data_IF_081942241117
#
_entry.id   IF_081942241117
#
_cell.length_a   1.000
_cell.length_b   1.000
_cell.length_c   1.000
_cell.angle_alpha   90.00
_cell.angle_beta   90.00
_cell.angle_gamma   90.00
#
_symmetry.space_group_name_H-M   'P 1'
#
loop_
_entity.id
_entity.type
_entity.pdbx_description
1 polymer ?
#
# COMPACT_ATOMS: atom_id res chain seq x y z
N UNK A 1 -13.71 -13.00 20.17
CA UNK A 1 -13.78 -11.83 19.39
C UNK A 1 -13.79 -12.35 18.01
N UNK A 2 -14.93 -12.45 17.15
CA UNK A 2 -14.90 -12.25 15.77
C UNK A 2 -13.67 -11.63 15.42
N UNK A 3 -12.54 -12.04 14.18
CA UNK A 3 -11.31 -10.52 14.14
C UNK A 3 -12.24 -10.31 13.08
N UNK A 4 -12.39 -9.21 13.05
CA UNK A 4 -12.46 -8.53 11.85
C UNK A 4 -12.18 -8.87 10.51
N UNK A 5 -12.73 -8.98 9.51
CA UNK A 5 -12.43 -9.64 8.26
C UNK A 5 -11.42 -8.68 7.23
N UNK A 6 -10.34 -8.11 7.94
CA UNK A 6 -9.80 -6.78 7.41
C UNK A 6 -8.91 -7.60 6.41
N UNK A 7 -8.63 -7.34 4.92
CA UNK A 7 -7.53 -7.65 4.17
C UNK A 7 -7.02 -6.44 3.54
N UNK A 8 -5.18 -6.98 3.53
CA UNK A 8 -4.35 -6.05 3.18
C UNK A 8 -4.42 -6.59 1.29
N UNK A 9 -4.58 -5.38 0.63
CA UNK A 9 -4.98 -5.74 -1.15
C UNK A 9 -4.16 -4.77 -1.44
N UNK A 10 -3.38 -3.72 -0.81
CA UNK A 10 -2.69 -2.77 -1.88
C UNK A 10 -1.17 -2.07 -0.40
N UNK A 11 -0.01 -1.71 -1.23
CA UNK A 11 0.47 -1.02 -0.42
C UNK A 11 0.86 -0.01 -1.51
N UNK A 12 1.52 1.22 -1.10
CA UNK A 12 2.20 2.25 -1.95
C UNK A 12 3.51 2.58 -1.40
N UNK A 13 4.29 2.50 -1.85
CA UNK A 13 5.83 2.77 -1.82
C UNK A 13 6.00 4.25 -2.58
N UNK A 14 7.07 4.81 -1.86
CA UNK A 14 7.86 6.09 -2.67
C UNK A 14 9.06 6.24 -2.44
N UNK A 15 9.82 6.20 -3.42
CA UNK A 15 11.38 6.00 -3.76
C UNK A 15 11.79 7.13 -4.87
N UNK A 16 13.01 6.96 -4.93
CA UNK A 16 13.51 7.64 -5.86
C UNK A 16 14.39 6.69 -6.81
N UNK A 17 14.32 5.50 -6.52
CA UNK A 17 14.82 4.34 -6.81
C UNK A 17 13.62 3.73 -8.24
N UNK A 18 12.72 4.04 -8.62
CA UNK A 18 11.41 4.11 -8.99
C UNK A 18 11.65 2.59 -9.83
N UNK A 19 12.26 3.11 -11.18
CA UNK A 19 12.37 2.76 -12.22
C UNK A 19 13.31 0.88 -12.17
N UNK A 20 14.23 0.75 -10.85
CA UNK A 20 14.53 -0.55 -10.26
C UNK A 20 13.43 -1.28 -9.80
N UNK A 21 12.98 -0.46 -9.13
CA UNK A 21 11.74 -0.76 -8.14
C UNK A 21 10.84 -1.92 -9.17
N UNK A 22 10.48 -0.82 -10.00
CA UNK A 22 9.65 -1.53 -11.00
C UNK A 22 9.97 -2.60 -11.81
N UNK A 23 11.11 -2.33 -12.05
CA UNK A 23 12.02 -3.47 -12.59
C UNK A 23 12.27 -5.15 -12.04
N UNK A 24 12.90 -4.21 -10.22
CA UNK A 24 12.55 -6.02 -9.57
C UNK A 24 11.24 -6.58 -9.72
N UNK A 25 10.34 -5.69 -9.70
CA UNK A 25 8.95 -6.66 -9.61
C UNK A 25 8.04 -7.09 -10.59
N UNK A 26 8.65 -6.62 -11.96
CA UNK A 26 8.21 -7.13 -12.99
C UNK A 26 9.10 -8.38 -13.62
N UNK A 27 10.60 -8.37 -13.30
CA UNK A 27 11.81 -8.89 -13.87
C UNK A 27 11.91 -10.21 -12.43
N UNK A 28 11.78 -9.87 -11.76
CA UNK A 28 11.72 -11.25 -10.48
C UNK A 28 10.90 -11.39 -9.81
N UNK A 29 10.12 -10.68 -9.45
CA UNK A 29 8.65 -11.28 -8.66
C UNK A 29 7.74 -11.45 -9.68
N UNK A 30 7.54 -11.47 -10.66
CA UNK A 30 6.66 -11.52 -11.95
C UNK A 30 5.16 -10.91 -11.92
N UNK A 31 5.54 -9.73 -11.35
CA UNK A 31 4.40 -8.49 -11.24
C UNK A 31 4.25 -8.11 -12.99
N UNK A 32 2.72 -8.15 -13.23
CA UNK A 32 2.32 -7.31 -14.66
C UNK A 32 2.01 -5.67 -14.09
N UNK A 33 3.23 -4.92 -15.18
CA UNK A 33 2.55 -3.56 -15.00
C UNK A 33 1.29 -3.21 -15.76
N UNK A 34 0.50 -2.67 -14.53
CA UNK A 34 -0.73 -1.94 -14.97
C UNK A 34 -0.84 -0.98 -15.72
N UNK A 35 -0.36 0.22 -15.55
CA UNK A 35 -0.01 1.04 -15.92
C UNK A 35 0.58 2.27 -15.56
N UNK A 36 1.23 2.89 -16.24
CA UNK A 36 2.00 4.14 -15.48
C UNK A 36 1.20 5.55 -16.06
N UNK A 37 0.95 6.20 -15.03
CA UNK A 37 0.21 7.48 -14.95
C UNK A 37 1.36 8.63 -14.80
N UNK A 38 1.23 9.83 -15.00
CA UNK A 38 1.70 10.71 -15.69
C UNK A 38 1.39 11.84 -16.16
N UNK A 39 2.39 12.86 -17.23
CA UNK A 39 2.19 14.05 -17.21
C UNK A 39 3.01 14.28 -18.76
N UNK A 40 2.50 14.57 -19.60
CA UNK A 40 3.57 15.22 -21.21
C UNK A 40 3.03 16.52 -20.89
N UNK A 41 4.00 17.56 -21.05
CA UNK A 41 3.71 18.93 -20.69
C UNK A 41 2.53 19.34 -19.38
N UNK A 42 1.54 19.56 -19.97
CA UNK A 42 0.41 19.84 -18.75
C UNK A 42 -0.67 18.40 -18.60
N UNK A 43 -0.72 17.88 -19.77
CA UNK A 43 -1.23 17.09 -19.86
C UNK A 43 -1.29 15.29 -19.07
N UNK A 44 -2.52 15.05 -18.71
CA UNK A 44 -2.63 14.07 -17.62
C UNK A 44 -2.15 12.54 -18.52
N UNK A 45 -1.38 11.98 -18.84
CA UNK A 45 -1.60 11.22 -19.65
C UNK A 45 -1.17 9.85 -18.77
N UNK A 46 -1.76 8.36 -19.41
CA UNK A 46 -1.66 7.14 -19.41
C UNK A 46 -0.86 6.99 -20.19
N UNK A 47 0.45 5.81 -19.91
CA UNK A 47 1.40 5.15 -20.88
C UNK A 47 0.60 4.65 -21.64
N UNK A 48 0.88 4.08 -22.90
CA UNK A 48 0.42 2.73 -23.69
C UNK A 48 1.20 1.74 -22.94
N UNK A 49 0.92 0.65 -22.81
CA UNK A 49 1.12 -0.77 -22.68
C UNK A 49 2.84 -1.46 -23.34
N UNK A 50 3.30 -1.75 -22.21
CA UNK A 50 4.21 -1.92 -22.99
C UNK A 50 5.10 -1.01 -23.49
N UNK A 51 5.13 0.37 -22.90
CA UNK A 51 6.06 2.00 -23.57
C UNK A 51 7.07 1.68 -22.48
N UNK A 52 8.51 1.41 -23.17
CA UNK A 52 9.66 1.79 -22.98
C UNK A 52 9.91 2.99 -21.95
N UNK A 53 11.37 2.65 -21.09
CA UNK A 53 11.49 4.07 -20.17
C UNK A 53 11.97 4.87 -21.31
N UNK A 54 13.24 4.22 -21.94
CA UNK A 54 13.41 5.04 -23.61
C UNK A 54 12.52 5.85 -24.19
N UNK A 55 11.79 5.38 -24.66
CA UNK A 55 10.30 5.91 -24.95
C UNK A 55 9.29 6.91 -24.45
N UNK A 56 9.26 7.06 -23.06
CA UNK A 56 8.85 8.20 -22.35
C UNK A 56 9.57 9.15 -22.03
N UNK A 57 10.64 8.83 -21.93
CA UNK A 57 12.15 10.03 -21.40
C UNK A 57 11.78 10.74 -23.10
N UNK A 58 11.91 10.47 -23.96
CA UNK A 58 12.16 11.18 -25.35
C UNK A 58 10.27 11.53 -25.75
N UNK A 59 9.93 11.53 -25.17
CA UNK A 59 8.10 11.99 -25.50
C UNK A 59 8.56 12.83 -24.05
N UNK A 60 8.91 13.54 -22.91
CA UNK A 60 9.43 13.89 -21.84
C UNK A 60 7.85 13.74 -21.13
N UNK A 61 7.54 12.66 -20.81
CA UNK A 61 6.89 11.91 -19.86
C UNK A 61 7.21 12.02 -18.28
N UNK A 62 6.76 13.10 -17.64
CA UNK A 62 6.90 12.99 -16.20
C UNK A 62 5.86 11.79 -15.01
N UNK A 63 6.51 10.70 -14.52
CA UNK A 63 6.13 9.57 -13.67
C UNK A 63 5.17 10.38 -12.49
N UNK A 64 3.88 10.48 -12.22
CA UNK A 64 2.97 10.18 -11.48
C UNK A 64 3.63 9.27 -10.19
N UNK A 65 2.89 7.65 -10.99
CA UNK A 65 3.18 6.71 -10.15
C UNK A 65 3.34 5.29 -11.04
N UNK A 66 3.30 4.24 -10.92
CA UNK A 66 3.49 2.93 -11.77
C UNK A 66 2.52 1.94 -10.90
N UNK A 67 1.37 1.47 -11.21
CA UNK A 67 1.08 0.51 -10.70
C UNK A 67 1.02 -0.83 -11.68
N UNK A 68 1.05 -1.70 -10.34
CA UNK A 68 2.00 -3.69 -10.50
C UNK A 68 0.76 -4.15 -10.04
N UNK A 69 0.53 -5.28 -10.12
CA UNK A 69 -0.35 -6.42 -9.60
C UNK A 69 0.18 -7.58 -9.78
N UNK A 70 0.11 -9.06 -9.26
CA UNK A 70 -0.06 -9.91 -9.05
C UNK A 70 -0.81 -10.90 -8.59
N UNK A 71 -2.21 -12.03 -8.97
CA UNK A 71 -2.54 -12.59 -7.86
C UNK A 71 -3.38 -11.39 -7.23
N UNK A 72 -3.70 -11.24 -5.97
CA UNK A 72 -4.27 -10.51 -5.03
C UNK A 72 -3.46 -9.39 -4.81
N UNK A 73 -2.43 -9.07 -5.26
CA UNK A 73 -1.44 -8.32 -4.76
C UNK A 73 -1.61 -6.96 -5.34
N UNK A 74 -2.03 -5.77 -5.09
CA UNK A 74 -1.37 -4.85 -5.82
C UNK A 74 -0.37 -3.74 -5.17
N UNK A 75 0.55 -3.15 -6.11
CA UNK A 75 1.79 -2.59 -5.70
C UNK A 75 1.64 -1.24 -6.40
N UNK A 76 1.85 -0.11 -5.74
CA UNK A 76 1.47 1.14 -6.41
C UNK A 76 3.15 1.84 -5.99
N UNK A 77 4.02 2.66 -7.18
CA UNK A 77 5.37 2.88 -6.84
C UNK A 77 5.22 4.64 -7.04
N UNK A 78 5.02 5.53 -6.51
CA UNK A 78 5.47 6.83 -7.06
C UNK A 78 6.72 7.62 -6.51
N UNK A 79 7.33 8.43 -7.63
CA UNK A 79 8.48 9.08 -7.35
C UNK A 79 8.66 9.96 -6.00
N UNK A 80 9.68 9.59 -5.51
CA UNK A 80 10.09 10.14 -3.87
C UNK A 80 11.60 10.60 -3.78
N UNK A 81 11.92 11.08 -2.79
CA UNK A 81 13.58 11.15 -2.57
C UNK A 81 14.18 10.32 -1.68
N UNK A 82 13.87 9.47 -1.28
CA UNK A 82 14.19 7.64 -0.51
C UNK A 82 14.87 6.95 -1.59
N UNK A 83 16.17 6.61 -1.51
CA UNK A 83 16.41 5.25 -1.79
C UNK A 83 16.18 4.47 -1.55
N UNK A 84 16.04 3.96 -0.70
CA UNK A 84 15.08 3.18 -0.01
C UNK A 84 13.56 3.05 0.10
N UNK A 85 12.84 2.24 -0.38
CA UNK A 85 11.38 2.07 -0.72
C UNK A 85 11.42 2.61 0.84
N UNK A 86 10.29 3.65 0.56
CA UNK A 86 8.81 3.69 1.74
C UNK A 86 7.76 3.65 1.87
N UNK A 87 6.89 3.21 2.88
CA UNK A 87 5.41 2.86 2.80
C UNK A 87 5.06 4.38 2.66
N UNK A 88 3.95 4.86 1.83
CA UNK A 88 2.99 5.85 2.03
C UNK A 88 1.62 5.56 2.53
N UNK A 89 1.40 4.30 2.26
CA UNK A 89 0.20 4.07 2.66
C UNK A 89 -0.01 2.54 2.53
N UNK A 90 -1.06 1.98 3.28
CA UNK A 90 -1.16 0.61 3.60
C UNK A 90 -3.29 0.50 2.62
N UNK A 91 -3.33 -0.60 1.31
CA UNK A 91 -4.78 -0.57 1.40
C UNK A 91 -5.43 -1.54 2.20
N UNK A 92 -6.16 -1.39 2.34
CA UNK A 92 -7.29 -2.41 3.60
C UNK A 92 -8.28 -2.50 2.90
N UNK A 93 -9.69 -3.38 2.68
CA UNK A 93 -10.50 -3.74 2.50
C UNK A 93 -11.30 -4.37 3.92
N UNK A 94 -12.26 -3.80 4.28
CA UNK A 94 -13.09 -4.31 5.42
C UNK A 94 -14.64 -4.67 5.13
N UNK A 95 -15.23 -5.16 6.31
CA UNK A 95 -17.06 -5.07 5.99
C UNK A 95 -17.63 -3.58 6.62
N UNK A 96 -18.53 -3.50 5.92
CA UNK A 96 -19.21 -2.08 5.82
C UNK A 96 -19.44 -1.77 7.58
N UNK A 97 -19.84 -2.52 8.47
CA UNK A 97 -19.71 -2.49 9.74
C UNK A 97 -18.50 -2.34 10.27
N UNK A 98 -17.05 -2.48 10.36
CA UNK A 98 -15.99 -2.31 10.32
C UNK A 98 -15.47 -1.45 9.69
N UNK A 99 -15.65 -1.06 8.46
CA UNK A 99 -15.52 -0.02 7.86
C UNK A 99 -15.81 1.26 8.63
N UNK A 100 -17.17 1.54 9.01
CA UNK A 100 -18.00 2.78 10.30
C UNK A 100 -17.13 2.75 11.07
N UNK A 101 -16.64 1.73 11.98
CA UNK A 101 -15.98 1.57 13.57
C UNK A 101 -14.68 2.14 13.13
N UNK A 102 -13.89 1.93 12.00
CA UNK A 102 -12.68 2.47 11.67
C UNK A 102 -12.89 3.73 11.69
N UNK A 103 -13.80 4.34 10.88
CA UNK A 103 -13.83 5.84 10.78
C UNK A 103 -14.09 6.42 12.23
N UNK A 104 -15.11 5.76 13.05
CA UNK A 104 -15.83 5.96 14.57
C UNK A 104 -14.01 6.22 15.56
N UNK A 105 -13.20 5.20 15.19
CA UNK A 105 -11.99 5.24 16.25
C UNK A 105 -11.07 5.95 15.56
N UNK A 106 -10.67 6.12 14.07
CA UNK A 106 -9.73 7.35 13.92
C UNK A 106 -10.63 9.12 14.66
N UNK A 107 -12.12 9.09 14.20
CA UNK A 107 -12.39 10.43 14.55
C UNK A 107 -11.77 10.36 16.79
N UNK A 108 -12.74 9.52 17.63
CA UNK A 108 -11.79 9.17 18.48
C UNK A 108 -10.56 9.89 19.26
N UNK A 109 -9.67 9.26 18.07
CA UNK A 109 -8.42 9.41 18.21
C UNK A 109 -7.98 11.32 17.51
N UNK A 110 -8.85 11.58 17.17
CA UNK A 110 -8.78 12.91 16.57
C UNK A 110 -7.77 12.88 15.07
N UNK A 111 -7.80 11.41 14.38
CA UNK A 111 -6.91 11.40 12.98
C UNK A 111 -7.49 11.91 12.31
N UNK A 112 -6.63 12.37 11.13
CA UNK A 112 -8.08 13.29 9.61
C UNK A 112 -7.79 12.05 9.08
N UNK A 113 -8.99 12.22 8.73
CA UNK A 113 -9.52 11.49 7.79
C UNK A 113 -10.03 12.28 6.79
N UNK A 114 -9.32 11.91 5.14
CA UNK A 114 -9.50 12.55 3.60
C UNK A 114 -9.77 11.81 2.95
N UNK A 115 -11.74 12.02 2.51
CA UNK A 115 -12.28 11.50 1.40
C UNK A 115 -11.60 12.12 0.33
N UNK A 116 -11.17 11.46 -0.84
CA UNK A 116 -10.49 11.62 -2.32
C UNK A 116 -11.38 11.17 -3.35
N UNK A 117 -12.46 11.51 -3.47
CA UNK A 117 -13.42 11.94 -4.77
C UNK A 117 -14.36 10.51 -4.11
N UNK A 118 -15.61 9.48 -4.70
CA UNK A 118 -16.46 8.71 -4.11
C UNK A 118 -15.90 7.29 -3.79
N UNK A 119 -14.60 7.18 -3.96
CA UNK A 119 -14.09 5.89 -3.90
C UNK A 119 -12.91 5.48 -3.07
N UNK A 120 -12.38 7.01 -2.00
CA UNK A 120 -11.06 6.38 -1.40
C UNK A 120 -11.21 7.54 0.14
N UNK A 121 -10.96 6.38 0.78
CA UNK A 121 -11.01 6.88 2.44
C UNK A 121 -9.65 6.88 2.80
N UNK A 122 -8.97 7.67 3.40
CA UNK A 122 -7.71 7.83 4.14
C UNK A 122 -7.40 8.55 5.64
N UNK A 123 -6.85 7.29 6.05
CA UNK A 123 -7.26 7.97 7.40
C UNK A 123 -5.26 8.09 7.92
N UNK A 124 -5.09 9.31 8.23
CA UNK A 124 -3.56 9.37 8.81
C UNK A 124 -3.30 9.29 10.02
N UNK A 125 -2.50 8.05 9.89
CA UNK A 125 -2.19 7.14 11.25
C UNK A 125 -0.93 8.28 11.77
N UNK A 126 -0.94 8.41 13.10
CA UNK A 126 0.20 8.99 13.98
C UNK A 126 1.17 7.97 13.66
N UNK A 127 1.54 7.36 13.35
CA UNK A 127 2.30 5.71 12.52
C UNK A 127 3.48 6.48 11.65
N UNK A 128 3.56 7.51 11.24
CA UNK A 128 4.18 8.03 9.89
C UNK A 128 3.67 7.70 8.22
N UNK A 129 2.96 6.54 8.36
CA UNK A 129 1.70 6.31 7.13
C UNK A 129 0.63 5.97 7.00
N UNK A 130 -0.63 6.42 5.91
CA UNK A 130 -2.00 6.53 6.18
C UNK A 130 -2.34 4.82 5.82
N UNK A 131 -3.23 4.85 5.97
CA UNK A 131 -4.25 3.82 5.68
C UNK A 131 -5.19 4.16 4.63
N UNK A 132 -5.19 3.58 3.61
CA UNK A 132 -6.23 3.52 2.57
C UNK A 132 -7.54 2.82 2.65
N UNK A 133 -8.82 3.31 3.26
CA UNK A 133 -10.00 2.17 4.19
C UNK A 133 -10.71 1.92 3.37
N UNK A 134 -11.18 0.84 2.60
CA UNK A 134 -12.56 0.44 1.79
C UNK A 134 -13.47 -0.39 2.21
N UNK A 135 -14.56 -0.04 2.00
CA UNK A 135 -16.02 -1.10 2.46
C UNK A 135 -16.14 -1.99 1.25
N UNK A 136 -16.82 -3.11 0.97
CA UNK A 136 -16.80 -3.87 -0.16
C UNK A 136 -16.34 -3.29 -1.41
N UNK A 137 -16.10 -3.64 -2.07
CA UNK A 137 -15.82 -2.96 -3.66
C UNK A 137 -16.13 -4.17 -4.24
N UNK A 138 -16.45 -4.25 -5.75
CA UNK A 138 -16.77 -5.16 -6.56
C UNK A 138 -15.32 -4.91 -7.70
N UNK A 139 -14.46 -3.82 -7.85
CA UNK A 139 -12.76 -4.15 -8.01
C UNK A 139 -12.15 -4.42 -7.09
N UNK A 140 -11.97 -4.25 -5.96
CA UNK A 140 -11.22 -4.94 -4.48
C UNK A 140 -11.53 -6.61 -4.51
N UNK A 141 -13.32 -6.62 -4.43
CA UNK A 141 -13.86 -8.05 -4.62
C UNK A 141 -13.44 -9.27 -5.83
N UNK A 142 -13.24 -8.14 -6.79
CA UNK A 142 -12.17 -9.40 -7.99
C UNK A 142 -10.90 -9.50 -7.98
N UNK A 143 -10.15 -8.67 -7.68
CA UNK A 143 -8.65 -8.76 -7.46
C UNK A 143 -8.17 -9.63 -6.37
N UNK A 144 -9.60 -9.78 -5.52
CA UNK A 144 -8.98 -10.93 -4.32
C UNK A 144 -9.43 -11.95 -4.64
N UNK A 145 -10.69 -12.23 -5.39
CA UNK A 145 -11.56 -13.42 -6.00
C UNK A 145 -10.14 -14.34 -7.11
N UNK A 146 -9.68 -13.37 -7.54
CA UNK A 146 -8.82 -13.94 -9.05
C UNK A 146 -7.32 -14.45 -8.75
N UNK A 147 -7.00 -14.66 -7.15
CA UNK A 147 -5.82 -14.57 -6.66
C UNK A 147 -5.47 -15.85 -5.68
N UNK A 148 -6.14 -16.68 -6.16
CA UNK A 148 -5.43 -18.42 -5.37
C UNK A 148 -4.21 -19.13 -5.38
N UNK A 149 -3.32 -18.65 -6.55
CA UNK A 149 -2.07 -18.29 -6.29
C UNK A 149 -0.84 -17.13 -6.36
N UNK A 150 -1.30 -16.86 -5.65
CA UNK A 150 -0.23 -15.37 -5.24
C UNK A 150 -1.02 -14.39 -4.16
N UNK A 151 -0.20 -14.38 -3.14
CA UNK A 151 -0.42 -13.89 -2.60
C UNK A 151 0.75 -12.93 -1.24
N UNK A 152 0.52 -12.34 -0.68
CA UNK A 152 1.81 -11.56 0.41
C UNK A 152 1.83 -12.08 1.96
N UNK A 153 1.93 -13.12 2.18
CA UNK A 153 2.31 -14.02 3.62
C UNK A 153 2.50 -13.02 4.47
N UNK A 154 3.99 -11.58 4.14
CA UNK A 154 4.11 -10.84 4.79
C UNK A 154 4.72 -9.49 4.44
N UNK A 155 4.57 -8.50 5.17
CA UNK A 155 5.23 -7.23 4.84
C UNK A 155 6.35 -6.84 6.06
N UNK A 156 7.30 -6.70 5.61
CA UNK A 156 8.49 -6.40 6.78
C UNK A 156 8.76 -4.98 6.67
N UNK A 157 8.52 -3.59 7.54
CA UNK A 157 8.86 -2.56 7.58
C UNK A 157 9.72 -2.30 8.92
N UNK A 158 11.14 -1.58 8.63
CA UNK A 158 11.59 -0.82 9.68
C UNK A 158 11.29 0.45 9.90
N UNK A 159 11.02 0.62 11.22
CA UNK A 159 10.54 1.74 11.83
C UNK A 159 11.65 2.06 13.12
N UNK A 160 11.46 2.87 14.09
CA UNK A 160 11.62 3.43 14.93
C UNK A 160 10.97 3.19 16.23
N UNK A 161 9.74 2.95 16.11
CA UNK A 161 9.05 2.18 17.23
C UNK A 161 8.72 0.96 16.85
N UNK A 162 8.73 -0.12 17.29
CA UNK A 162 7.96 -0.74 16.05
C UNK A 162 6.84 -1.44 17.08
N UNK A 163 6.64 -1.95 18.25
CA UNK A 163 5.77 -2.00 19.34
C UNK A 163 4.43 -0.90 19.09
N UNK A 164 4.81 0.24 19.16
CA UNK A 164 3.94 1.57 19.21
C UNK A 164 3.34 1.64 18.13
N UNK A 165 3.87 1.34 16.67
CA UNK A 165 3.37 1.84 15.26
C UNK A 165 2.47 -0.10 15.06
N UNK A 166 2.61 -0.88 15.77
CA UNK A 166 1.85 -2.00 14.90
C UNK A 166 0.65 -1.82 16.50
N UNK A 167 0.89 -1.25 17.45
CA UNK A 167 -0.67 -1.17 18.15
C UNK A 167 -0.90 0.04 17.88
N UNK A 168 -0.84 1.06 17.15
CA UNK A 168 -1.64 2.17 16.28
C UNK A 168 -1.89 1.35 15.27
N UNK A 169 -1.73 0.47 14.37
CA UNK A 169 -2.02 0.01 13.23
C UNK A 169 -3.73 -1.35 13.78
N UNK A 170 -3.32 -1.65 15.01
CA UNK A 170 -4.19 -3.01 15.88
C UNK A 170 -4.99 -2.14 16.09
N UNK A 171 -5.02 -1.48 16.84
CA UNK A 171 -6.05 -0.09 17.26
C UNK A 171 -7.36 0.64 16.42
N UNK A 172 -6.48 1.13 15.00
CA UNK A 172 -7.08 1.97 14.12
C UNK A 172 -7.88 0.51 13.87
N UNK A 173 -7.64 -0.80 13.49
CA UNK A 173 -8.58 -1.17 12.36
C UNK A 173 -9.35 -2.35 13.35
N UNK A 174 -8.96 -2.04 14.81
CA UNK A 174 -9.42 -3.11 15.51
C UNK A 174 -9.37 -4.98 15.52
N UNK A 175 -7.75 -4.94 15.26
CA UNK A 175 -7.27 -5.94 15.05
C UNK A 175 -6.39 -6.27 16.16
N UNK A 176 -6.14 -7.80 15.92
CA UNK A 176 -5.37 -8.36 16.95
C UNK A 176 -3.72 -7.93 17.13
N UNK A 177 -2.76 -7.10 18.18
CA UNK A 177 -1.46 -6.69 18.23
C UNK A 177 -0.84 -8.21 18.62
N UNK A 178 0.14 -8.41 17.40
CA UNK A 178 0.98 -9.93 18.04
C UNK A 178 2.20 -9.06 18.32
N UNK A 179 2.49 -8.72 19.28
CA UNK A 179 3.80 -8.02 19.70
C UNK A 179 4.21 -6.79 18.68
N UNK A 180 5.29 -6.95 17.92
CA UNK A 180 5.84 -6.31 16.80
C UNK A 180 4.81 -6.03 15.67
N UNK A 181 4.23 -7.18 15.67
CA UNK A 181 3.04 -7.49 14.14
C UNK A 181 1.51 -7.53 14.75
N UNK A 182 0.57 -6.91 12.87
CA UNK A 182 -0.92 -6.83 12.87
C UNK A 182 -0.89 -8.34 12.25
N UNK A 183 -2.15 -8.91 12.06
CA UNK A 183 -2.44 -9.72 11.01
C UNK A 183 -3.43 -9.17 10.20
N UNK A 184 -3.34 -9.05 9.12
CA UNK A 184 -4.51 -8.37 7.66
C UNK A 184 -5.04 -9.43 7.06
N UNK A 185 -6.01 -9.90 7.05
CA UNK A 185 -6.43 -11.23 6.74
C UNK A 185 -5.06 -12.62 6.69
N UNK A 186 -4.93 -12.91 5.48
CA UNK A 186 -3.51 -13.83 5.44
C UNK A 186 -2.25 -12.91 5.61
N UNK A 187 -2.47 -11.62 5.44
CA UNK A 187 -1.17 -11.22 5.72
C UNK A 187 -0.31 -10.59 7.12
N UNK A 188 0.60 -11.08 7.16
CA UNK A 188 1.44 -10.59 8.26
C UNK A 188 1.76 -9.11 8.07
N UNK A 189 1.81 -8.26 8.62
CA UNK A 189 2.53 -6.93 8.58
C UNK A 189 3.18 -6.95 9.90
N UNK A 190 4.54 -6.90 9.80
CA UNK A 190 5.58 -6.87 10.90
C UNK A 190 6.25 -6.08 10.82
N UNK A 191 6.78 -4.76 11.76
CA UNK A 191 7.70 -3.77 12.00
C UNK A 191 8.22 -4.05 12.94
N UNK A 192 9.99 -4.03 12.15
CA UNK A 192 11.09 -4.09 12.62
C UNK A 192 11.69 -2.60 13.34
N UNK A 193 13.22 -2.93 14.32
CA UNK A 193 13.47 -1.73 14.80
C UNK A 193 14.63 -1.59 13.62
N UNK A 194 15.16 -0.42 14.12
CA UNK A 194 16.28 0.37 12.97
C UNK A 194 16.16 0.96 11.83
N UNK A 195 14.60 1.53 11.70
CA UNK A 195 14.26 2.25 10.53
C UNK A 195 13.92 4.00 11.19
N UNK A 196 13.67 4.76 10.06
CA UNK A 196 13.69 5.93 10.51
C UNK A 196 12.50 6.44 11.16
N UNK A 197 12.87 7.71 11.93
CA UNK A 197 11.47 8.27 11.85
C UNK A 197 10.34 8.73 11.24
N UNK A 198 9.03 8.61 11.23
CA UNK A 198 8.27 8.69 9.89
C UNK A 198 7.79 7.75 9.46
N UNK A 199 8.08 8.30 7.77
CA UNK A 199 7.39 6.46 7.17
C UNK A 199 8.39 5.50 7.23
N UNK A 200 7.75 4.27 7.32
CA UNK A 200 8.38 3.28 7.42
C UNK A 200 8.90 2.69 6.30
N UNK A 201 10.40 1.82 6.21
CA UNK A 201 11.16 1.52 5.48
C UNK A 201 10.39 0.12 4.78
N UNK A 202 10.56 -0.26 3.95
CA UNK A 202 10.18 -1.16 2.99
C UNK A 202 11.57 -2.23 3.16
N UNK A 203 11.37 -3.41 4.14
CA UNK A 203 13.19 -4.46 4.47
C UNK A 203 12.29 -5.68 3.50
N UNK A 204 11.21 -5.95 3.85
CA UNK A 204 11.47 -7.11 3.12
C UNK A 204 9.54 -7.55 2.90
N UNK A 205 9.70 -8.54 1.53
CA UNK A 205 8.46 -8.89 1.48
C UNK A 205 8.51 -10.37 0.98
N UNK A 206 7.92 -11.31 1.46
CA UNK A 206 7.64 -12.83 1.39
C UNK A 206 6.08 -13.10 0.72
N UNK A 207 5.81 -13.43 0.14
CA UNK A 207 4.66 -14.11 -1.51
C UNK A 207 4.97 -16.03 -1.27
N UNK A 208 3.44 -16.13 -1.09
CA UNK A 208 3.04 -17.49 -1.23
C UNK A 208 2.70 -17.74 -2.66
#
# INVERSE_FOLDING_TARGET
>A
VDNAAVHLFHYHLVTSELRDVEARYIGKLGFDLIARYGRIADDHVTAEQGASWEQLDREGFRLRLSELQRGAVNVVIQPGHWRLPRIDHLGVVLDEDDFQAVLARASNWNLPVQERGARRTFVSTNAGYRLEVHPPREWIDELLEGSDEFRLDELQVKVDRPEQKAGVLADILGVQLLGDSVELGETLVRFLPGGPEGRPELYAERFA
#
